data_IF_589586057723
#
_entry.id   IF_589586057723
#
_cell.length_a   1.000
_cell.length_b   1.000
_cell.length_c   1.000
_cell.angle_alpha   90.00
_cell.angle_beta   90.00
_cell.angle_gamma   90.00
#
_symmetry.space_group_name_H-M   'P 1'
#
loop_
_entity.id
_entity.type
_entity.pdbx_description
1 polymer ?
#
# COMPACT_ATOMS: atom_id res chain seq x y z
N UNK A 1 -8.36 31.90 10.10
CA UNK A 1 -8.59 30.53 9.80
C UNK A 1 -7.10 29.50 9.31
N UNK A 2 -6.94 30.61 9.30
CA UNK A 2 -5.05 29.96 8.11
C UNK A 2 -4.00 29.56 9.37
N UNK A 3 -4.12 29.86 10.61
CA UNK A 3 -3.50 29.29 11.80
C UNK A 3 -4.29 28.34 12.81
N UNK A 4 -5.79 28.00 12.44
CA UNK A 4 -6.46 26.82 12.97
C UNK A 4 -6.02 25.88 11.92
N UNK A 5 -6.18 25.98 11.14
CA UNK A 5 -5.68 24.36 9.70
C UNK A 5 -4.47 24.46 10.43
N UNK A 6 -3.04 24.76 10.52
CA UNK A 6 -1.63 24.68 11.15
C UNK A 6 -1.64 24.02 12.08
N UNK A 7 -2.72 25.12 13.01
CA UNK A 7 -3.08 23.45 14.07
C UNK A 7 -3.57 22.95 14.75
N UNK A 8 -4.45 22.34 13.47
CA UNK A 8 -4.97 21.09 13.64
C UNK A 8 -4.30 19.78 12.70
N UNK A 9 -3.21 20.43 11.82
CA UNK A 9 -2.32 19.50 11.03
C UNK A 9 -1.24 19.48 12.06
N UNK A 10 -1.38 19.83 13.14
CA UNK A 10 0.16 19.87 14.17
C UNK A 10 0.07 18.97 14.70
N UNK A 11 -1.48 19.33 15.66
CA UNK A 11 -2.42 18.04 16.19
C UNK A 11 -2.13 16.45 15.87
N UNK A 12 -2.65 16.59 14.39
CA UNK A 12 -2.99 15.57 13.63
C UNK A 12 -1.83 14.50 13.44
N UNK A 13 -0.65 15.10 13.05
CA UNK A 13 0.52 14.68 13.12
C UNK A 13 1.09 14.63 14.48
N UNK A 14 1.29 15.16 15.73
CA UNK A 14 1.57 14.95 17.05
C UNK A 14 0.53 13.67 17.52
N UNK A 15 -0.81 13.05 17.49
CA UNK A 15 -1.16 12.04 17.49
C UNK A 15 -0.92 10.52 16.75
N UNK A 16 -0.28 11.25 15.30
CA UNK A 16 0.29 9.94 14.93
C UNK A 16 1.57 9.88 15.40
N UNK A 17 2.07 10.47 15.79
CA UNK A 17 3.33 10.07 16.26
C UNK A 17 3.54 9.49 17.97
N UNK A 18 2.55 10.02 17.96
CA UNK A 18 1.82 9.23 19.58
C UNK A 18 1.46 7.68 19.40
N UNK A 19 1.22 7.63 18.27
CA UNK A 19 0.80 6.35 17.76
C UNK A 19 1.87 5.18 18.52
N UNK A 20 1.25 4.39 19.65
CA UNK A 20 1.76 3.39 20.15
C UNK A 20 3.25 2.96 19.21
N UNK A 21 4.65 3.23 19.76
CA UNK A 21 5.49 2.04 19.92
C UNK A 21 5.03 1.12 21.18
N UNK A 22 4.64 -0.12 20.34
CA UNK A 22 4.21 -1.37 20.95
C UNK A 22 5.24 -1.84 21.54
N UNK A 23 5.58 -1.32 22.80
CA UNK A 23 6.83 -1.61 24.10
C UNK A 23 6.54 -3.36 24.13
N UNK A 24 7.80 -3.93 23.77
CA UNK A 24 7.73 -5.26 24.11
C UNK A 24 8.03 -4.61 25.75
N UNK A 25 6.53 -5.63 26.39
CA UNK A 25 6.63 -5.95 27.68
C UNK A 25 7.20 -7.02 28.54
N UNK A 26 8.43 -6.05 29.25
CA UNK A 26 8.72 -7.23 29.98
C UNK A 26 8.04 -7.90 30.48
N UNK A 27 8.67 -9.05 31.44
CA UNK A 27 7.97 -9.49 32.59
C UNK A 27 7.46 -9.00 33.72
N UNK A 28 8.66 -8.22 34.35
CA UNK A 28 8.80 -7.37 35.31
C UNK A 28 7.40 -6.05 35.23
N UNK A 29 7.53 -5.83 33.87
CA UNK A 29 6.30 -4.36 34.34
C UNK A 29 4.45 -5.12 34.35
N UNK A 30 4.97 -6.42 33.56
CA UNK A 30 3.01 -7.16 33.80
C UNK A 30 3.16 -7.51 35.16
N UNK A 31 4.23 -7.51 36.39
CA UNK A 31 4.08 -7.85 37.80
C UNK A 31 3.57 -6.88 38.63
N UNK A 32 3.62 -5.60 38.32
CA UNK A 32 3.05 -4.51 39.14
C UNK A 32 1.91 -4.01 38.48
N UNK A 33 1.31 -4.42 37.38
CA UNK A 33 -0.14 -4.36 36.94
C UNK A 33 -0.71 -5.26 37.67
N UNK A 34 -0.30 -6.41 38.00
CA UNK A 34 -0.76 -7.70 38.36
C UNK A 34 -0.72 -8.20 40.05
N UNK A 35 -0.17 -7.82 40.85
CA UNK A 35 0.07 -7.71 42.40
C UNK A 35 -0.93 -7.98 43.26
N UNK A 36 -2.54 -6.95 42.51
CA UNK A 36 -3.89 -7.13 43.28
C UNK A 36 -4.78 -8.55 42.31
N UNK A 37 -4.17 -9.16 41.76
CA UNK A 37 -5.04 -10.33 40.87
C UNK A 37 -4.80 -11.18 42.04
N UNK A 38 -6.03 -11.97 42.43
CA UNK A 38 -6.11 -13.50 43.14
C UNK A 38 -5.13 -14.05 42.25
N UNK A 39 -4.09 -15.02 43.16
CA UNK A 39 -3.24 -16.19 42.80
C UNK A 39 -4.05 -17.26 42.65
N UNK A 40 -3.97 -17.97 40.84
CA UNK A 40 -5.12 -18.91 40.77
C UNK A 40 -3.56 -20.05 41.11
N UNK A 41 -4.25 -21.21 40.79
CA UNK A 41 -3.68 -22.32 41.03
C UNK A 41 -3.25 -22.70 39.75
N UNK A 42 -1.94 -23.68 39.00
CA UNK A 42 -0.99 -23.56 38.14
C UNK A 42 -2.34 -24.07 37.00
N UNK A 43 -3.18 -25.17 37.07
CA UNK A 43 -4.22 -25.40 36.35
C UNK A 43 -5.16 -24.65 35.92
N UNK A 44 -5.57 -23.98 36.89
CA UNK A 44 -6.44 -22.74 36.21
C UNK A 44 -6.01 -21.63 35.84
N UNK A 45 -4.30 -21.23 35.84
CA UNK A 45 -4.04 -20.09 35.24
C UNK A 45 -3.77 -20.71 33.74
N UNK A 46 -3.35 -22.18 33.52
CA UNK A 46 -3.35 -22.53 32.09
C UNK A 46 -4.83 -22.35 31.29
N UNK A 47 -6.14 -22.94 32.11
CA UNK A 47 -7.26 -22.92 31.44
C UNK A 47 -7.37 -21.93 31.18
N UNK A 48 -7.37 -20.88 31.93
CA UNK A 48 -8.18 -19.25 31.97
C UNK A 48 -7.22 -18.59 30.54
N UNK A 49 -6.00 -18.83 30.30
CA UNK A 49 -4.98 -18.42 29.71
C UNK A 49 -5.42 -19.19 27.93
N UNK A 50 -6.08 -20.45 27.82
CA UNK A 50 -6.74 -21.26 26.92
C UNK A 50 -7.95 -20.24 26.56
N UNK A 51 -9.12 -20.46 27.50
CA UNK A 51 -10.19 -19.54 27.57
C UNK A 51 -9.91 -18.22 27.12
N UNK A 52 -9.31 -17.40 27.35
CA UNK A 52 -9.19 -16.02 27.31
C UNK A 52 -8.86 -16.22 25.78
N UNK A 53 -7.86 -16.97 25.01
CA UNK A 53 -7.46 -16.98 23.38
C UNK A 53 -8.24 -17.49 22.92
N UNK A 54 -9.47 -18.59 23.25
CA UNK A 54 -10.46 -19.52 21.92
C UNK A 54 -11.04 -18.42 22.16
N UNK A 55 -11.76 -17.34 23.05
CA UNK A 55 -12.91 -16.27 23.21
C UNK A 55 -12.38 -14.56 22.36
N UNK A 56 -11.05 -14.77 21.90
CA UNK A 56 -10.32 -13.54 21.09
C UNK A 56 -10.27 -12.73 22.32
N UNK A 57 -9.91 -12.62 23.25
CA UNK A 57 -9.49 -11.86 24.18
C UNK A 57 -7.77 -11.84 24.49
N UNK A 58 -7.24 -11.55 23.71
CA UNK A 58 -5.94 -11.75 23.25
C UNK A 58 -5.17 -10.83 24.26
N UNK A 59 -5.69 -9.77 24.95
CA UNK A 59 -4.85 -8.67 25.42
C UNK A 59 -4.74 -9.16 26.84
N UNK A 60 -5.72 -9.25 27.04
CA UNK A 60 -6.03 -10.33 28.66
C UNK A 60 -5.26 -11.79 28.51
N UNK A 61 -4.91 -12.70 27.34
CA UNK A 61 -4.38 -13.70 27.39
C UNK A 61 -2.89 -13.83 27.59
N UNK A 62 -2.32 -12.57 26.63
CA UNK A 62 -0.79 -11.97 27.04
C UNK A 62 -0.52 -11.50 28.51
N UNK A 63 -1.40 -11.10 29.11
CA UNK A 63 -1.36 -10.95 30.86
C UNK A 63 -1.39 -11.90 31.48
N UNK A 64 -2.31 -12.74 31.41
CA UNK A 64 -2.12 -14.07 31.62
C UNK A 64 -0.91 -15.04 31.82
N UNK A 65 -0.74 -15.05 30.37
CA UNK A 65 0.69 -15.48 30.03
C UNK A 65 1.99 -15.20 30.56
N UNK A 66 1.74 -14.44 30.74
CA UNK A 66 3.10 -13.72 31.56
C UNK A 66 2.94 -13.82 32.93
N UNK A 67 2.26 -13.56 33.41
CA UNK A 67 1.84 -14.16 35.05
C UNK A 67 2.23 -15.17 35.23
N UNK A 68 1.82 -16.33 33.80
CA UNK A 68 2.13 -18.16 34.12
C UNK A 68 3.93 -17.74 33.87
N UNK A 69 4.28 -17.66 33.10
CA UNK A 69 5.75 -17.73 33.07
C UNK A 69 6.72 -17.17 33.89
N UNK A 70 6.42 -16.26 34.93
CA UNK A 70 7.04 -15.37 35.87
C UNK A 70 6.77 -16.33 37.28
N UNK A 71 5.72 -17.14 37.16
CA UNK A 71 5.82 -17.60 38.58
C UNK A 71 5.96 -19.23 38.09
N UNK A 72 6.44 -20.01 37.03
CA UNK A 72 6.84 -21.18 36.40
C UNK A 72 7.76 -20.88 35.58
N UNK A 73 8.86 -20.35 35.97
CA UNK A 73 9.46 -19.87 34.78
C UNK A 73 10.04 -21.27 34.32
N UNK A 74 10.10 -22.16 34.80
CA UNK A 74 10.92 -23.77 34.34
C UNK A 74 10.01 -24.57 33.90
N UNK A 75 8.99 -24.42 33.96
CA UNK A 75 8.03 -25.90 33.67
C UNK A 75 8.07 -26.01 32.24
N UNK A 76 7.58 -27.04 32.04
CA UNK A 76 7.63 -27.90 30.52
C UNK A 76 6.59 -27.21 29.83
N UNK A 77 5.75 -26.54 30.22
CA UNK A 77 4.58 -25.80 29.31
C UNK A 77 5.14 -24.39 28.75
N UNK A 78 6.12 -24.03 29.46
CA UNK A 78 6.65 -22.77 28.81
C UNK A 78 6.71 -22.65 27.41
N UNK A 79 7.59 -23.37 26.43
CA UNK A 79 7.25 -23.11 25.36
C UNK A 79 6.25 -23.05 24.83
N UNK A 80 4.99 -23.74 25.18
CA UNK A 80 3.40 -23.57 24.57
C UNK A 80 2.91 -22.37 25.51
N UNK A 81 2.90 -21.51 26.67
CA UNK A 81 2.97 -20.46 26.67
C UNK A 81 3.53 -19.35 25.66
N UNK A 82 4.85 -19.34 25.56
CA UNK A 82 5.35 -18.56 24.65
C UNK A 82 4.56 -18.60 23.10
N UNK A 83 4.02 -19.77 22.98
CA UNK A 83 3.41 -20.00 21.64
C UNK A 83 1.93 -19.45 21.54
N UNK A 84 1.81 -19.10 22.47
CA UNK A 84 0.16 -18.16 22.78
C UNK A 84 0.23 -16.62 22.96
N UNK A 85 1.60 -16.88 23.42
CA UNK A 85 1.96 -14.85 23.46
C UNK A 85 2.02 -14.95 22.00
N UNK A 86 2.77 -15.50 21.14
CA UNK A 86 2.60 -15.22 20.02
C UNK A 86 2.06 -15.06 18.82
N UNK A 87 0.62 -16.00 19.43
CA UNK A 87 -0.37 -16.21 18.44
C UNK A 87 -1.28 -15.16 18.82
N UNK A 88 -1.28 -14.96 20.59
CA UNK A 88 -2.03 -12.67 20.66
C UNK A 88 -1.27 -12.09 19.97
N UNK A 89 -0.21 -12.00 19.54
CA UNK A 89 0.27 -11.02 18.70
C UNK A 89 0.30 -11.06 17.58
N UNK A 90 0.08 -12.28 16.79
CA UNK A 90 -0.13 -12.49 15.25
C UNK A 90 -1.84 -12.09 15.42
N UNK A 91 -2.67 -12.80 16.15
CA UNK A 91 -3.84 -11.84 15.89
C UNK A 91 -4.32 -10.71 16.53
N UNK A 92 -3.66 -9.92 17.18
CA UNK A 92 -3.53 -8.34 17.30
C UNK A 92 -2.66 -7.63 16.00
N UNK A 93 -2.15 -8.36 15.28
CA UNK A 93 -1.26 -7.71 14.08
C UNK A 93 -0.13 -7.03 14.25
N UNK A 94 0.30 -7.68 15.38
CA UNK A 94 1.70 -7.25 16.32
C UNK A 94 2.98 -8.13 15.00
N UNK A 95 3.09 -8.76 14.03
CA UNK A 95 3.80 -9.17 13.87
C UNK A 95 4.97 -9.28 14.08
N UNK A 96 5.72 -8.23 14.07
CA UNK A 96 6.97 -7.74 14.80
C UNK A 96 7.34 -8.77 16.52
N UNK A 97 6.40 -8.45 16.86
CA UNK A 97 6.35 -9.22 18.18
C UNK A 97 5.96 -11.08 18.42
N UNK A 98 5.36 -11.17 17.24
CA UNK A 98 4.92 -12.63 17.20
C UNK A 98 5.87 -13.47 16.42
N UNK A 99 6.86 -12.64 15.54
CA UNK A 99 8.09 -13.27 15.18
C UNK A 99 9.12 -13.40 16.14
N UNK A 100 9.28 -12.76 16.70
CA UNK A 100 10.52 -12.53 18.17
C UNK A 100 10.10 -13.83 18.83
N UNK A 101 8.74 -13.87 19.40
CA UNK A 101 8.36 -14.90 20.35
C UNK A 101 8.64 -16.50 19.37
N UNK A 102 8.05 -16.46 18.19
CA UNK A 102 7.95 -17.95 17.42
C UNK A 102 9.77 -18.05 17.21
N UNK A 103 10.59 -17.16 17.25
CA UNK A 103 12.02 -17.23 16.91
C UNK A 103 12.60 -17.90 18.09
N UNK A 104 12.23 -17.25 19.10
CA UNK A 104 12.59 -18.00 20.12
C UNK A 104 12.03 -19.32 20.89
N UNK A 105 10.81 -19.90 20.30
CA UNK A 105 10.65 -20.90 20.49
C UNK A 105 11.56 -21.63 19.64
N UNK A 106 11.85 -21.84 18.38
CA UNK A 106 12.91 -22.10 17.29
C UNK A 106 13.92 -22.48 17.83
N UNK A 107 14.51 -21.46 18.54
CA UNK A 107 15.79 -21.66 19.07
C UNK A 107 15.96 -22.48 20.32
N UNK A 108 15.27 -21.94 20.66
CA UNK A 108 15.06 -23.04 22.69
C UNK A 108 14.58 -24.38 22.61
N UNK A 109 14.15 -24.82 21.49
CA UNK A 109 13.28 -26.18 21.27
C UNK A 109 13.71 -26.87 19.94
N UNK A 110 13.56 -28.61 20.22
CA UNK A 110 14.02 -29.37 19.26
C UNK A 110 13.18 -29.56 18.60
N UNK A 111 13.57 -29.42 17.17
CA UNK A 111 13.03 -29.81 16.09
C UNK A 111 11.83 -30.87 16.09
N UNK A 112 12.05 -31.91 16.76
CA UNK A 112 10.95 -33.00 16.62
C UNK A 112 9.82 -32.40 17.59
N UNK A 113 9.89 -31.59 18.10
CA UNK A 113 8.88 -30.86 19.22
C UNK A 113 7.24 -30.65 18.48
N UNK A 114 6.09 -30.70 18.42
CA UNK A 114 4.88 -29.87 18.03
C UNK A 114 5.23 -28.61 18.23
N UNK A 115 5.51 -27.65 19.37
CA UNK A 115 5.97 -26.12 19.22
C UNK A 115 6.51 -25.72 18.64
N UNK A 116 8.11 -26.48 18.12
CA UNK A 116 8.95 -26.14 17.15
C UNK A 116 8.38 -26.40 15.97
N UNK A 117 7.49 -27.12 15.46
CA UNK A 117 7.11 -27.00 14.15
C UNK A 117 5.99 -26.22 14.02
N UNK A 118 4.97 -25.82 14.86
CA UNK A 118 4.07 -25.02 14.87
C UNK A 118 4.83 -23.38 14.75
N UNK A 119 5.51 -23.12 15.60
CA UNK A 119 6.60 -22.04 15.63
C UNK A 119 6.95 -21.83 14.34
N UNK A 120 7.79 -22.40 13.99
CA UNK A 120 8.25 -22.53 12.70
C UNK A 120 7.26 -22.10 11.17
N UNK A 121 6.24 -22.58 11.27
CA UNK A 121 5.22 -22.19 10.39
C UNK A 121 4.61 -21.37 10.46
N UNK A 122 3.79 -20.83 11.65
CA UNK A 122 3.35 -19.40 11.96
C UNK A 122 4.69 -18.33 12.03
N UNK A 123 5.78 -18.51 12.40
CA UNK A 123 6.60 -17.35 11.69
C UNK A 123 6.92 -17.05 10.51
N UNK A 124 6.68 -17.89 9.40
CA UNK A 124 6.47 -18.24 8.10
C UNK A 124 5.49 -17.40 7.49
N UNK A 125 4.31 -17.68 7.76
CA UNK A 125 3.03 -17.47 7.84
C UNK A 125 3.05 -15.79 8.00
N UNK A 126 3.53 -15.50 9.55
CA UNK A 126 3.95 -14.04 9.76
C UNK A 126 4.82 -13.18 8.84
N UNK A 127 5.66 -13.56 8.14
CA UNK A 127 6.28 -13.13 7.39
C UNK A 127 5.79 -12.79 6.30
N UNK A 128 4.83 -13.68 5.25
CA UNK A 128 3.70 -13.42 4.31
C UNK A 128 2.89 -12.29 4.87
N UNK A 129 2.11 -12.37 5.97
CA UNK A 129 1.50 -11.78 6.32
C UNK A 129 2.00 -10.11 6.81
N UNK A 130 3.54 -10.06 7.02
CA UNK A 130 3.96 -8.58 7.24
C UNK A 130 4.34 -8.27 5.91
N UNK A 131 4.17 -8.60 4.79
CA UNK A 131 5.17 -8.60 3.22
C UNK A 131 6.86 -8.77 3.31
N UNK A 132 7.16 -9.45 4.47
CA UNK A 132 8.55 -9.69 4.46
C UNK A 132 8.65 -11.27 3.64
N UNK A 133 8.64 -11.04 2.47
CA UNK A 133 8.81 -12.08 1.69
C UNK A 133 10.50 -12.59 1.35
N UNK A 134 11.14 -11.70 1.43
CA UNK A 134 12.45 -11.51 0.70
C UNK A 134 13.02 -12.67 2.36
N UNK A 135 12.28 -12.91 3.36
CA UNK A 135 12.79 -13.44 4.67
C UNK A 135 12.19 -14.57 4.10
N UNK A 136 11.01 -14.95 4.13
CA UNK A 136 10.61 -15.89 4.09
C UNK A 136 11.38 -17.00 2.89
N UNK A 137 11.76 -16.25 1.70
CA UNK A 137 12.13 -16.75 0.69
C UNK A 137 13.74 -17.38 1.13
N UNK A 138 14.40 -16.94 1.92
CA UNK A 138 15.73 -17.02 2.26
C UNK A 138 15.36 -18.18 3.28
N UNK A 139 14.57 -18.23 4.23
CA UNK A 139 14.65 -18.61 4.91
C UNK A 139 13.85 -20.63 4.60
N UNK A 140 13.40 -20.77 3.52
CA UNK A 140 12.68 -21.44 3.09
C UNK A 140 13.50 -22.16 2.12
N UNK A 141 14.42 -21.74 1.69
CA UNK A 141 15.29 -22.63 0.93
C UNK A 141 16.02 -23.83 0.80
N UNK A 142 15.98 -24.88 -0.10
CA UNK A 142 15.90 -25.94 0.12
C UNK A 142 14.90 -26.75 1.07
N UNK A 143 13.94 -26.31 1.63
CA UNK A 143 13.48 -26.79 2.24
C UNK A 143 11.82 -28.01 0.75
N UNK A 144 11.78 -29.13 1.97
CA UNK A 144 11.13 -29.95 1.33
C UNK A 144 9.48 -29.95 1.95
N UNK A 145 9.42 -29.34 2.90
CA UNK A 145 8.09 -29.11 4.20
C UNK A 145 7.08 -28.71 3.23
N UNK A 146 5.97 -29.71 3.00
CA UNK A 146 5.01 -28.66 1.93
C UNK A 146 4.39 -27.16 2.78
N UNK A 147 4.17 -27.24 4.11
CA UNK A 147 3.66 -26.10 4.42
C UNK A 147 4.61 -24.91 3.93
N UNK A 148 5.60 -25.07 4.28
CA UNK A 148 6.67 -23.83 3.85
C UNK A 148 6.75 -24.03 2.75
N UNK A 149 6.83 -24.94 1.75
CA UNK A 149 6.80 -24.96 0.31
C UNK A 149 5.37 -24.17 -0.52
N UNK A 150 4.30 -24.02 0.59
CA UNK A 150 3.04 -23.40 0.40
C UNK A 150 3.13 -22.23 0.75
N UNK A 151 3.83 -21.69 1.61
CA UNK A 151 3.55 -20.59 2.22
C UNK A 151 5.06 -19.37 1.15
N UNK A 152 6.26 -20.26 0.27
CA UNK A 152 6.76 -20.09 -0.48
C UNK A 152 6.17 -19.75 -2.13
N UNK A 153 5.27 -20.89 -2.26
CA UNK A 153 4.39 -20.26 -3.39
C UNK A 153 3.41 -18.82 -3.60
N UNK A 154 3.15 -18.56 -2.30
CA UNK A 154 1.98 -17.49 -1.96
C UNK A 154 3.15 -15.98 -2.32
N UNK A 155 4.44 -16.07 -1.58
CA UNK A 155 5.62 -15.24 -1.37
C UNK A 155 5.89 -15.24 -3.00
N UNK A 156 6.21 -16.01 -3.47
CA UNK A 156 6.92 -16.01 -5.08
C UNK A 156 5.40 -15.36 -6.01
N UNK A 157 3.91 -15.17 -5.60
CA UNK A 157 2.77 -15.84 -6.43
C UNK A 157 2.85 -13.60 -5.88
N UNK A 158 3.33 -12.70 -4.80
CA UNK A 158 3.22 -11.71 -4.74
C UNK A 158 4.21 -10.58 -4.92
N UNK A 159 5.48 -11.90 -5.50
CA UNK A 159 6.17 -11.11 -6.18
C UNK A 159 5.96 -11.17 -7.67
N UNK A 160 5.49 -11.61 -8.10
CA UNK A 160 4.61 -12.02 -9.78
C UNK A 160 5.62 -12.81 -10.45
N UNK A 161 6.30 -13.72 -9.66
CA UNK A 161 7.14 -14.61 -9.86
C UNK A 161 6.06 -15.84 -10.57
N UNK A 162 5.84 -16.49 -11.52
CA UNK A 162 4.26 -17.13 -11.44
C UNK A 162 5.00 -18.30 -11.49
N UNK A 163 6.27 -18.89 -12.21
CA UNK A 163 6.87 -19.89 -12.39
C UNK A 163 7.36 -20.44 -11.12
N UNK A 164 8.03 -19.71 -10.46
CA UNK A 164 8.47 -20.38 -9.40
C UNK A 164 7.21 -20.35 -8.10
N UNK A 165 6.33 -19.89 -8.09
CA UNK A 165 5.56 -19.89 -7.35
C UNK A 165 4.69 -20.98 -7.82
N UNK A 166 4.46 -21.58 -9.17
CA UNK A 166 3.66 -22.88 -9.82
C UNK A 166 4.57 -24.36 -9.26
N UNK A 167 6.25 -24.08 -9.41
CA UNK A 167 6.85 -24.92 -8.81
C UNK A 167 6.80 -25.19 -7.61
N UNK A 168 6.72 -24.64 -6.63
CA UNK A 168 6.38 -24.82 -5.28
C UNK A 168 5.50 -25.32 -5.20
N UNK A 169 4.32 -24.58 -5.32
CA UNK A 169 3.11 -25.47 -5.18
C UNK A 169 3.17 -27.04 -5.44
N UNK A 170 3.37 -27.25 -7.10
CA UNK A 170 3.23 -28.50 -7.01
C UNK A 170 4.45 -29.27 -6.47
N UNK A 171 5.67 -28.93 -5.87
CA UNK A 171 6.26 -29.29 -5.09
C UNK A 171 5.36 -29.66 -3.69
N UNK A 172 4.72 -28.30 -3.02
CA UNK A 172 4.32 -28.95 -1.50
C UNK A 172 3.10 -29.97 -2.30
N UNK A 173 2.25 -29.71 -2.81
CA UNK A 173 1.02 -31.10 -3.40
C UNK A 173 1.79 -32.68 -3.67
N UNK A 174 2.66 -32.54 -3.96
CA UNK A 174 3.71 -33.71 -3.85
C UNK A 174 4.13 -34.61 -2.83
N UNK A 175 3.99 -33.49 -1.91
CA UNK A 175 4.87 -33.83 -0.56
C UNK A 175 3.45 -33.54 0.74
N UNK A 176 2.59 -33.67 0.19
CA UNK A 176 1.16 -33.51 1.19
C UNK A 176 1.00 -35.23 1.12
N UNK A 177 0.63 -35.54 2.39
CA UNK A 177 -0.10 -37.03 2.28
C UNK A 177 -1.93 -37.39 1.65
N UNK A 178 -2.00 -36.28 1.74
CA UNK A 178 -3.78 -35.73 1.70
C UNK A 178 -4.57 -35.15 0.42
N UNK A 179 -5.48 -35.46 -0.10
CA UNK A 179 -6.04 -35.29 -1.17
C UNK A 179 -6.91 -34.38 -1.26
N UNK A 180 -6.90 -33.57 0.05
CA UNK A 180 -7.54 -32.31 0.46
C UNK A 180 -6.83 -30.59 -0.44
N UNK A 181 -5.89 -31.17 -0.43
CA UNK A 181 -4.42 -30.53 -0.61
C UNK A 181 -4.93 -29.96 -2.10
N UNK A 182 -4.81 -30.93 -2.94
CA UNK A 182 -5.20 -31.28 -4.45
C UNK A 182 -5.79 -30.15 -4.72
N UNK A 183 -7.26 -30.27 -3.96
CA UNK A 183 -8.63 -29.30 -4.13
C UNK A 183 -8.30 -27.79 -3.75
N UNK A 184 -7.13 -27.66 -2.64
CA UNK A 184 -7.02 -26.45 -2.35
C UNK A 184 -5.75 -25.60 -3.43
N UNK A 185 -4.81 -26.63 -3.93
CA UNK A 185 -4.28 -26.41 -5.00
C UNK A 185 -4.38 -26.06 -5.78
N UNK A 186 -5.62 -26.73 -7.10
CA UNK A 186 -6.11 -26.50 -7.96
C UNK A 186 -6.58 -24.96 -8.30
N UNK A 187 -7.38 -24.21 -7.47
CA UNK A 187 -7.42 -22.45 -8.28
C UNK A 187 -6.08 -22.10 -8.03
N UNK A 188 -5.30 -22.23 -7.03
CA UNK A 188 -3.77 -21.33 -7.57
C UNK A 188 -3.34 -22.07 -8.74
N UNK A 189 -3.37 -22.68 -9.16
CA UNK A 189 -2.94 -23.15 -10.94
C UNK A 189 -3.37 -22.37 -11.39
N UNK A 190 -5.11 -22.46 -11.86
CA UNK A 190 -5.49 -21.89 -12.44
C UNK A 190 -5.38 -20.22 -12.46
N UNK A 191 -5.15 -19.92 -11.25
CA UNK A 191 -5.06 -18.51 -11.44
C UNK A 191 -3.75 -18.02 -11.81
N UNK A 192 -2.64 -18.72 -11.41
CA UNK A 192 -1.37 -18.64 -12.20
C UNK A 192 -0.94 -18.43 -13.33
N UNK A 193 -1.73 -19.42 -14.18
CA UNK A 193 -2.34 -19.64 -15.42
C UNK A 193 -3.28 -18.70 -16.42
N UNK A 194 -4.61 -18.23 -15.77
CA UNK A 194 -5.06 -17.16 -16.54
C UNK A 194 -4.91 -15.44 -16.18
N UNK A 195 -3.63 -15.86 -14.86
CA UNK A 195 -2.74 -14.09 -15.12
C UNK A 195 -2.50 -13.83 -16.46
N UNK A 196 -1.85 -14.23 -17.13
CA UNK A 196 -1.36 -14.15 -18.91
C UNK A 196 -2.21 -13.48 -19.49
N UNK A 197 -4.08 -13.74 -19.52
CA UNK A 197 -5.75 -13.43 -19.82
C UNK A 197 -5.45 -12.06 -19.66
N UNK A 198 -5.10 -11.60 -18.69
CA UNK A 198 -5.46 -10.40 -17.98
C UNK A 198 -5.25 -9.32 -18.93
N UNK A 199 -6.35 -8.12 -19.07
CA UNK A 199 -6.31 -7.38 -20.04
C UNK A 199 -5.37 -6.43 -19.24
N UNK A 200 -3.89 -6.05 -20.21
CA UNK A 200 -3.13 -5.04 -20.41
C UNK A 200 -3.05 -3.86 -21.18
N UNK A 201 -3.00 -2.47 -20.56
CA UNK A 201 -2.28 -1.81 -21.12
C UNK A 201 -1.33 -1.83 -21.83
N UNK A 202 -1.32 -1.77 -23.49
CA UNK A 202 -0.31 -1.17 -24.06
C UNK A 202 0.63 0.44 -23.86
N UNK A 203 1.81 -0.26 -23.64
CA UNK A 203 2.60 1.31 -23.41
C UNK A 203 2.63 1.90 -24.58
N UNK A 204 2.46 1.52 -25.74
CA UNK A 204 2.91 2.16 -27.06
C UNK A 204 1.58 3.03 -27.30
N UNK A 205 0.30 2.11 -27.02
CA UNK A 205 -0.86 2.87 -27.48
C UNK A 205 -1.30 4.25 -26.35
N UNK A 206 -0.84 3.77 -24.80
CA UNK A 206 -0.73 5.10 -23.73
C UNK A 206 -0.14 6.06 -24.66
N UNK A 207 1.50 6.05 -24.74
CA UNK A 207 2.26 6.83 -25.30
C UNK A 207 1.57 7.56 -26.20
N UNK A 208 1.04 6.88 -27.48
CA UNK A 208 0.71 7.24 -28.77
C UNK A 208 -0.43 8.14 -28.77
N UNK A 209 -1.30 8.18 -27.30
CA UNK A 209 -2.45 8.63 -26.79
C UNK A 209 -2.04 10.22 -26.47
N UNK A 210 -0.85 9.75 -25.73
CA UNK A 210 -0.31 11.34 -24.77
C UNK A 210 0.38 11.87 -25.79
N UNK A 211 0.75 11.39 -27.24
CA UNK A 211 1.27 12.22 -28.05
C UNK A 211 0.61 13.32 -29.13
N UNK A 212 -0.57 12.29 -29.03
CA UNK A 212 -1.76 13.23 -30.12
C UNK A 212 -2.49 13.76 -29.54
N UNK A 213 -3.16 13.54 -28.28
CA UNK A 213 -4.04 14.29 -27.53
C UNK A 213 -3.64 14.55 -25.97
N UNK A 214 -3.20 15.90 -25.47
CA UNK A 214 -2.74 15.75 -23.86
C UNK A 214 -3.69 15.69 -23.02
N UNK A 215 -3.07 14.62 -22.45
CA UNK A 215 -3.60 13.86 -21.05
C UNK A 215 -4.14 12.52 -21.91
N UNK A 216 -4.26 11.88 -23.05
CA UNK A 216 -5.11 10.72 -23.70
C UNK A 216 -4.41 9.81 -22.88
N UNK A 217 -3.22 9.47 -23.02
CA UNK A 217 -2.85 8.40 -21.91
C UNK A 217 -3.02 8.11 -20.46
N UNK A 218 -3.69 9.37 -20.22
CA UNK A 218 -4.07 9.51 -18.56
C UNK A 218 -5.30 8.97 -18.74
N UNK A 219 -5.86 8.97 -19.85
CA UNK A 219 -7.33 8.65 -19.95
C UNK A 219 -7.43 7.53 -20.23
N UNK A 220 -6.44 6.65 -21.10
CA UNK A 220 -6.77 5.69 -21.24
C UNK A 220 -6.20 3.96 -20.09
N UNK A 221 -5.48 5.06 -19.17
CA UNK A 221 -5.40 4.33 -18.14
C UNK A 221 -6.38 4.78 -16.98
N UNK A 222 -7.59 5.42 -16.86
CA UNK A 222 -8.36 5.74 -16.24
C UNK A 222 -8.33 6.56 -14.86
N UNK A 223 -7.13 7.48 -15.17
CA UNK A 223 -6.60 8.65 -14.38
C UNK A 223 -7.67 9.94 -14.98
N UNK A 224 -8.66 9.74 -14.88
CA UNK A 224 -9.49 11.23 -14.91
C UNK A 224 -9.05 12.47 -14.78
N UNK A 225 -8.87 12.50 -13.27
CA UNK A 225 -8.42 13.67 -12.60
C UNK A 225 -7.17 14.10 -13.30
N UNK A 226 -5.63 13.36 -13.14
CA UNK A 226 -4.28 13.31 -14.40
C UNK A 226 -5.15 14.47 -15.55
N UNK A 227 -5.40 13.47 -16.35
CA UNK A 227 -5.59 13.80 -17.85
C UNK A 227 -6.38 14.86 -17.73
N UNK A 228 -7.53 15.10 -17.20
CA UNK A 228 -8.13 16.89 -17.13
C UNK A 228 -7.24 17.56 -16.71
N UNK A 229 -6.23 17.31 -15.92
CA UNK A 229 -5.28 18.50 -15.16
C UNK A 229 -4.07 18.82 -16.11
N UNK A 230 -3.51 17.88 -16.59
CA UNK A 230 -2.91 18.06 -18.08
C UNK A 230 -3.37 18.78 -19.51
N UNK A 231 -4.77 18.31 -19.71
CA UNK A 231 -5.54 18.72 -20.82
C UNK A 231 -5.93 20.04 -20.73
N UNK A 232 -6.32 20.34 -19.53
CA UNK A 232 -6.71 22.29 -19.14
C UNK A 232 -5.09 22.98 -18.73
N UNK A 233 -4.20 22.53 -18.43
CA UNK A 233 -2.87 23.19 -18.26
C UNK A 233 -2.28 23.65 -19.90
N UNK A 234 -2.61 22.51 -20.33
CA UNK A 234 -1.98 22.67 -21.66
C UNK A 234 -2.62 23.58 -22.98
N UNK A 235 -4.04 23.68 -22.56
CA UNK A 235 -5.19 24.29 -23.24
C UNK A 235 -5.33 25.95 -22.60
N UNK A 236 -4.74 25.75 -21.20
CA UNK A 236 -5.12 27.28 -21.16
C UNK A 236 -3.14 27.78 -21.41
N UNK A 237 -2.23 27.45 -21.30
CA UNK A 237 -1.08 27.86 -22.38
C UNK A 237 -1.06 28.16 -23.81
N UNK A 238 -1.91 27.45 -24.45
CA UNK A 238 -2.24 27.56 -25.69
C UNK A 238 -3.10 28.57 -26.15
N UNK A 239 -4.36 28.60 -25.17
CA UNK A 239 -4.96 30.11 -24.88
C UNK A 239 -3.89 31.47 -24.82
N UNK A 240 -3.06 31.42 -23.50
CA UNK A 240 -1.85 32.03 -23.50
C UNK A 240 -1.17 32.77 -24.44
N UNK A 241 -0.83 31.38 -25.33
CA UNK A 241 -0.18 32.23 -26.46
C UNK A 241 -0.88 32.70 -27.55
N UNK A 242 -1.86 32.39 -28.05
CA UNK A 242 -2.44 33.08 -28.82
C UNK A 242 -3.05 34.04 -28.18
N UNK A 243 -3.46 34.31 -27.30
CA UNK A 243 -3.45 35.96 -26.65
C UNK A 243 -2.14 36.59 -26.87
N UNK A 244 -0.93 36.24 -26.28
CA UNK A 244 0.34 37.35 -26.43
C UNK A 244 0.41 37.48 -28.50
N UNK A 245 0.15 36.22 -28.68
CA UNK A 245 0.29 36.69 -30.64
C UNK A 245 -0.57 37.51 -31.72
N UNK A 246 -2.22 37.36 -30.69
CA UNK A 246 -2.84 38.91 -31.07
C UNK A 246 -2.70 39.36 -30.32
N UNK A 247 -1.73 39.85 -30.03
CA UNK A 247 -1.55 41.65 -29.13
C UNK A 247 -0.39 41.81 -29.92
N UNK A 248 1.06 40.95 -30.53
CA UNK A 248 1.53 41.33 -31.41
C UNK A 248 1.29 41.81 -32.78
N UNK A 249 0.09 40.94 -33.23
CA UNK A 249 -0.60 41.76 -34.58
C UNK A 249 -0.71 42.61 -34.52
N UNK A 250 -1.69 42.96 -32.76
CA UNK A 250 -2.36 44.20 -33.25
C UNK A 250 -1.49 45.28 -32.88
N UNK A 251 -0.43 45.34 -31.81
CA UNK A 251 0.67 46.03 -31.24
C UNK A 251 1.57 46.49 -32.42
N UNK A 252 2.19 45.52 -33.68
CA UNK A 252 2.56 46.18 -34.70
C UNK A 252 2.05 46.92 -36.18
N UNK A 253 1.09 46.28 -35.83
CA UNK A 253 -0.31 47.64 -37.01
C UNK A 253 -0.21 48.61 -36.37
N UNK A 254 0.41 49.43 -36.08
CA UNK A 254 0.67 50.63 -35.68
C UNK A 254 -0.67 51.58 -36.62
N UNK A 255 -1.15 51.20 -37.66
CA UNK A 255 -2.08 51.50 -38.12
C UNK A 255 -3.78 51.68 -37.48
N UNK A 256 -3.60 50.71 -35.93
CA UNK A 256 -4.76 50.85 -35.63
C UNK A 256 -4.20 51.93 -34.11
N UNK A 257 -4.16 53.08 -34.95
CA UNK A 257 -4.30 54.46 -34.51
C UNK A 257 -5.83 54.79 -33.93
N UNK A 258 -6.57 53.65 -34.97
CA UNK A 258 -8.19 54.14 -35.24
C UNK A 258 -8.62 53.51 -33.33
N UNK A 259 -9.11 54.15 -33.19
CA UNK A 259 -10.00 53.63 -31.45
C UNK A 259 -10.82 52.37 -31.82
N UNK A 260 -11.14 52.04 -32.98
CA UNK A 260 -11.74 50.96 -33.28
C UNK A 260 -11.36 49.43 -32.61
N UNK A 261 -9.80 49.61 -32.33
CA UNK A 261 -9.01 48.69 -32.19
C UNK A 261 -8.66 48.19 -30.50
N UNK A 262 -9.32 49.39 -29.98
CA UNK A 262 -9.51 49.26 -28.57
C UNK A 262 -10.50 48.05 -28.02
N UNK A 263 -10.51 47.34 -27.71
CA UNK A 263 -11.33 46.17 -26.48
C UNK A 263 -13.22 46.63 -26.24
N UNK A 264 -13.93 46.41 -26.86
CA UNK A 264 -15.21 46.66 -26.36
C UNK A 264 -15.62 46.95 -25.03
N UNK A 265 -15.02 47.08 -24.18
CA UNK A 265 -15.17 47.46 -22.63
C UNK A 265 -15.70 48.33 -22.86
N UNK A 266 -14.33 48.99 -23.30
CA UNK A 266 -14.71 50.64 -23.04
C UNK A 266 -15.78 51.38 -23.64
N UNK A 267 -16.25 50.83 -24.45
CA UNK A 267 -17.37 51.46 -25.51
C UNK A 267 -18.84 51.64 -24.45
N UNK A 268 -19.08 50.68 -23.37
CA UNK A 268 -19.96 51.01 -22.30
C UNK A 268 -19.39 52.14 -21.49
N UNK A 269 -18.63 52.26 -21.03
CA UNK A 269 -17.89 53.37 -20.30
C UNK A 269 -18.05 54.92 -20.73
N UNK A 270 -17.75 54.71 -22.08
CA UNK A 270 -17.71 56.40 -22.79
C UNK A 270 -19.14 56.81 -22.68
N UNK A 271 -20.55 56.50 -22.73
CA UNK A 271 -21.48 57.13 -22.91
C UNK A 271 -21.95 57.43 -21.16
N UNK A 272 -21.49 57.34 -20.34
CA UNK A 272 -22.36 57.52 -19.25
C UNK A 272 -21.00 58.96 -18.80
N UNK A 273 -19.96 58.75 -19.41
CA UNK A 273 -18.80 59.92 -18.81
C UNK A 273 -17.81 60.20 -19.49
N UNK A 274 -17.78 61.65 -20.16
CA UNK A 274 -16.86 62.64 -20.96
C UNK A 274 -15.20 61.81 -20.68
N UNK A 275 -15.01 60.52 -20.86
CA UNK A 275 -13.51 59.74 -19.84
C UNK A 275 -12.65 60.54 -20.84
N UNK A 276 -11.88 61.96 -20.52
CA UNK A 276 -11.07 62.17 -21.30
C UNK A 276 -9.82 60.74 -21.84
N UNK A 277 -9.45 60.78 -23.19
CA UNK A 277 -8.68 59.66 -23.73
C UNK A 277 -7.53 59.52 -23.25
N UNK A 278 -6.71 59.96 -22.08
CA UNK A 278 -6.12 59.53 -21.37
C UNK A 278 -6.35 59.11 -20.11
N UNK A 279 -7.80 59.19 -19.87
CA UNK A 279 -8.28 58.37 -18.51
C UNK A 279 -8.82 57.23 -18.61
N UNK A 280 -8.55 56.49 -20.23
CA UNK A 280 -8.87 55.04 -20.71
C UNK A 280 -8.12 54.20 -20.12
N UNK A 281 -8.98 53.66 -19.00
CA UNK A 281 -7.94 52.47 -18.39
C UNK A 281 -6.98 51.62 -20.16
N UNK A 282 -6.49 51.10 -19.81
CA UNK A 282 -5.39 50.09 -20.65
C UNK A 282 -5.93 48.80 -20.79
N UNK A 283 -6.99 48.91 -22.18
CA UNK A 283 -7.37 47.22 -21.99
C UNK A 283 -6.83 45.92 -22.15
N UNK A 284 -4.88 46.17 -22.15
CA UNK A 284 -4.10 45.57 -22.56
C UNK A 284 -3.03 46.14 -21.30
N UNK A 285 -2.45 45.22 -20.68
CA UNK A 285 -0.94 45.63 -19.96
C UNK A 285 -0.39 45.54 -21.26
N UNK A 286 0.35 46.93 -21.64
CA UNK A 286 1.23 47.19 -22.83
C UNK A 286 2.55 47.24 -22.13
N UNK A 287 2.50 45.69 -22.23
CA UNK A 287 4.29 45.54 -22.31
C UNK A 287 5.36 46.02 -23.52
N UNK A 288 5.76 46.93 -23.06
CA UNK A 288 6.42 47.66 -24.33
C UNK A 288 7.75 46.71 -24.64
N UNK A 289 7.99 45.42 -24.74
CA UNK A 289 8.56 44.32 -25.48
C UNK A 289 7.86 43.43 -25.97
N UNK A 290 9.39 43.50 -27.08
CA UNK A 290 8.92 42.65 -28.14
C UNK A 290 8.01 41.00 -27.80
N UNK A 291 6.98 41.02 -28.43
CA UNK A 291 6.13 40.21 -27.59
C UNK A 291 6.20 38.53 -28.21
N UNK A 292 7.66 38.48 -28.93
CA UNK A 292 8.06 36.84 -28.78
C UNK A 292 8.71 36.68 -27.68
N UNK A 293 9.20 37.68 -26.83
CA UNK A 293 9.06 36.85 -25.57
C UNK A 293 8.89 36.58 -24.52
N UNK A 294 7.24 37.17 -24.77
CA UNK A 294 6.16 36.58 -23.74
C UNK A 294 5.30 35.54 -24.28
N UNK A 295 5.44 34.78 -25.44
CA UNK A 295 5.51 33.86 -26.05
C UNK A 295 5.89 32.53 -25.60
N UNK A 296 7.34 32.64 -25.97
CA UNK A 296 8.41 31.53 -25.15
C UNK A 296 7.76 31.15 -24.13
N UNK A 297 7.68 31.89 -22.80
CA UNK A 297 7.56 30.83 -21.69
C UNK A 297 5.95 29.93 -22.02
N UNK A 298 4.78 30.50 -22.36
CA UNK A 298 3.59 29.54 -22.36
C UNK A 298 4.22 28.57 -22.81
N UNK A 299 4.59 28.82 -24.61
CA UNK A 299 4.93 27.61 -25.36
C UNK A 299 5.64 26.11 -24.49
N UNK A 300 6.72 27.16 -23.77
CA UNK A 300 7.74 26.62 -23.19
C UNK A 300 7.25 25.42 -22.14
N UNK A 301 6.24 26.10 -21.43
CA UNK A 301 5.80 24.67 -20.06
C UNK A 301 4.93 24.97 -20.85
N UNK A 302 4.21 24.78 -21.45
CA UNK A 302 2.81 23.75 -22.18
C UNK A 302 3.69 22.56 -22.74
N UNK A 303 4.50 22.78 -23.80
CA UNK A 303 5.41 21.80 -24.29
C UNK A 303 6.20 20.60 -23.29
N UNK A 304 6.70 21.24 -22.08
CA UNK A 304 6.96 20.81 -21.26
C UNK A 304 6.33 19.77 -20.53
N UNK A 305 5.52 20.37 -20.00
CA UNK A 305 3.85 19.25 -19.31
C UNK A 305 3.33 18.31 -20.15
N UNK A 306 3.06 18.62 -21.35
CA UNK A 306 2.74 17.61 -22.68
C UNK A 306 3.89 16.68 -22.44
N UNK A 307 5.45 17.07 -22.78
CA UNK A 307 6.17 16.14 -22.94
C UNK A 307 6.28 15.34 -21.44
N UNK A 308 6.50 15.97 -20.51
CA UNK A 308 6.54 15.21 -19.10
C UNK A 308 5.52 14.32 -19.02
N UNK A 309 4.30 14.62 -19.26
CA UNK A 309 3.13 13.54 -19.03
C UNK A 309 3.00 13.18 -19.90
N UNK A 310 3.25 12.68 -21.09
CA UNK A 310 3.38 11.89 -22.11
C UNK A 310 4.36 10.74 -21.85
N UNK A 311 5.58 11.36 -21.58
CA UNK A 311 6.69 10.37 -20.72
C UNK A 311 6.20 9.39 -19.70
N UNK A 312 5.77 10.52 -18.56
CA UNK A 312 4.70 9.62 -16.85
C UNK A 312 4.18 8.34 -17.57
N UNK A 313 2.62 9.20 -18.65
CA UNK A 313 1.93 7.90 -18.91
C UNK A 313 2.68 6.40 -19.47
N UNK A 314 3.37 6.78 -20.13
CA UNK A 314 4.62 5.15 -20.79
C UNK A 314 5.30 4.76 -19.27
N UNK A 315 5.47 5.46 -18.45
CA UNK A 315 5.52 4.47 -16.97
C UNK A 315 5.09 4.06 -16.28
N UNK A 316 3.75 5.04 -16.44
CA UNK A 316 2.79 4.37 -14.99
C UNK A 316 1.70 3.80 -15.85
N UNK A 317 1.80 3.37 -17.20
CA UNK A 317 1.64 1.48 -17.73
C UNK A 317 1.91 0.87 -17.00
N UNK A 318 3.21 0.74 -16.98
CA UNK A 318 3.79 -0.75 -16.26
C UNK A 318 2.92 -0.74 -14.56
N UNK A 319 2.99 0.41 -13.83
CA UNK A 319 2.62 0.07 -12.48
C UNK A 319 0.93 -0.01 -12.30
N UNK A 320 0.13 0.74 -13.32
CA UNK A 320 -0.91 0.16 -13.73
C UNK A 320 -1.50 -1.13 -14.00
N UNK A 321 -0.43 -1.62 -15.22
CA UNK A 321 -1.12 -2.89 -15.28
C UNK A 321 -0.73 -4.20 -14.17
N UNK A 322 0.73 -3.85 -13.31
CA UNK A 322 1.05 -4.86 -12.19
C UNK A 322 -0.28 -4.52 -11.21
N UNK A 323 -0.97 -2.98 -10.88
CA UNK A 323 -2.11 -3.52 -10.08
C UNK A 323 -3.04 -3.83 -10.96
N UNK A 324 -2.95 -4.10 -11.79
CA UNK A 324 -4.64 -4.74 -12.48
C UNK A 324 -4.07 -6.40 -12.27
N UNK A 325 -3.23 -6.48 -11.93
CA UNK A 325 -2.40 -8.15 -11.72
C UNK A 325 -3.12 -8.35 -10.48
N UNK A 326 -2.37 -7.43 -9.57
CA UNK A 326 -2.90 -7.85 -8.32
C UNK A 326 -3.77 -7.43 -7.39
N UNK A 327 -4.51 -6.98 -8.35
CA UNK A 327 -6.21 -7.02 -7.89
C UNK A 327 -6.44 -8.03 -8.25
N UNK A 328 -6.78 -8.83 -9.79
CA UNK A 328 -7.05 -10.33 -10.30
C UNK A 328 -6.84 -10.99 -9.38
N UNK A 329 -5.33 -11.34 -9.03
CA UNK A 329 -4.84 -12.38 -8.04
C UNK A 329 -5.00 -11.92 -6.71
N UNK A 330 -5.16 -11.25 -6.24
CA UNK A 330 -5.87 -10.84 -4.55
C UNK A 330 -7.13 -11.11 -4.71
N UNK A 331 -8.30 -10.71 -5.43
CA UNK A 331 -9.49 -11.36 -5.96
C UNK A 331 -10.00 -12.69 -5.66
N UNK A 332 -8.91 -13.91 -6.49
CA UNK A 332 -9.09 -15.41 -6.93
C UNK A 332 -8.51 -15.78 -5.30
N UNK A 333 -7.44 -15.59 -4.93
CA UNK A 333 -6.93 -16.05 -3.63
C UNK A 333 -7.65 -15.65 -2.62
N UNK A 334 -8.08 -14.53 -2.28
CA UNK A 334 -9.20 -14.75 -1.11
C UNK A 334 -10.07 -15.53 -0.69
N UNK A 335 -10.53 -16.43 -1.58
CA UNK A 335 -11.19 -17.88 -1.21
C UNK A 335 -10.41 -18.79 -0.64
N UNK A 336 -8.94 -18.46 -1.18
CA UNK A 336 -8.06 -19.58 -1.02
C UNK A 336 -6.67 -19.10 -0.58
N UNK A 337 -7.22 -18.30 1.15
CA UNK A 337 -5.80 -17.38 2.23
C UNK A 337 -4.69 -18.79 2.44
N UNK A 338 -3.41 -18.26 2.35
CA UNK A 338 -2.84 -18.69 3.32
C UNK A 338 -2.80 -19.37 4.53
N UNK A 339 -4.01 -19.07 4.98
CA UNK A 339 -4.80 -18.97 6.62
C UNK A 339 -5.57 -20.60 6.53
N UNK A 340 -5.89 -21.14 5.11
CA UNK A 340 -6.34 -22.20 4.86
C UNK A 340 -5.30 -23.55 4.58
N UNK A 341 -3.84 -23.32 5.12
CA UNK A 341 -2.93 -24.41 5.02
C UNK A 341 -2.33 -24.13 6.71
N UNK A 342 -2.92 -23.87 7.69
CA UNK A 342 -2.43 -23.63 8.85
C UNK A 342 -3.24 -24.97 10.24
N UNK A 343 -3.58 -25.92 9.44
CA UNK A 343 -3.82 -27.31 9.75
C UNK A 343 -3.58 -27.86 10.48
N UNK A 344 -1.66 -27.85 10.68
CA UNK A 344 -0.86 -28.72 11.43
C UNK A 344 -1.15 -28.51 12.48
N UNK A 345 -0.68 -29.88 13.48
CA UNK A 345 -0.97 -29.21 14.98
C UNK A 345 -0.41 -28.23 15.48
N UNK A 346 -1.10 -28.29 16.28
CA UNK A 346 -1.11 -26.68 17.65
C UNK A 346 -1.11 -27.40 18.33
N UNK A 347 0.44 -26.75 19.16
CA UNK A 347 0.22 -27.08 21.20
C UNK A 347 -0.71 -26.76 21.33
N UNK A 348 -1.10 -27.11 22.34
CA UNK A 348 -2.45 -26.92 23.59
C UNK A 348 -2.18 -26.64 24.79
N UNK A 349 -2.60 -25.93 25.36
CA UNK A 349 -2.12 -25.39 26.95
C UNK A 349 -3.00 -26.62 27.54
N UNK A 350 -3.86 -26.99 27.07
CA UNK A 350 -5.20 -28.06 27.98
C UNK A 350 -5.24 -28.99 27.27
N UNK A 351 -3.98 -30.19 28.06
CA UNK A 351 -4.25 -31.81 26.81
C UNK A 351 -5.74 -31.90 26.89
N UNK A 352 -6.29 -32.21 25.91
CA UNK A 352 -7.63 -32.59 25.88
C UNK A 352 -7.30 -34.33 26.65
N UNK A 353 -8.22 -34.66 27.41
CA UNK A 353 -8.28 -35.60 27.82
C UNK A 353 -9.42 -36.67 27.24
#
# INVERSE_FOLDING_TARGET
>A
MRNLRRQIIFAFLFSIVLSQNDIYRSVDEVQDEWTGYTSFQKEEMVSFCDFLFNEGYYERCLLSSFQLLYKFPNDSFVPTVNYYIARCYEEMENFELAQRYYQKIIKDNDETSVVFRAAKYRNQYTNLLSGNTDDLLSNTQGTKDPYLLTFRGYAYMEKMNWEAARTSFISAQNNFDHPHYDKLMNPLYQTIENVSEVPKHNKYIVFLSSAIFPGGGQFLLEEWSNGQGILTSVSLMAIISNWAKVEELVGNNRVIENESSSIPLYKNIETNHQLKKKDKIPARLSLSYSSVKYLIPPVVIGAGVFIISSLKSFKDTDEKNKKLIEYYVSDRVSDISPSRFLDFPNPTLVLQK
#
